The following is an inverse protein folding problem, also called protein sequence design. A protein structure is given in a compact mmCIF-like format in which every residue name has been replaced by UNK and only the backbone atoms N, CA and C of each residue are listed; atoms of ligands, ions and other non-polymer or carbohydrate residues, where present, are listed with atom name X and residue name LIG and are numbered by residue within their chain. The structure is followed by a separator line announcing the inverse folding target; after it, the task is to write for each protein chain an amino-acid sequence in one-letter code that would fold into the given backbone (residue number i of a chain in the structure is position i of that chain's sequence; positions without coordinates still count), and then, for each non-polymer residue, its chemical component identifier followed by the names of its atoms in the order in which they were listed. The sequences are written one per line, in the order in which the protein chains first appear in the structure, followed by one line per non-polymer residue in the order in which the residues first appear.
data_IF_465586040932
#
_entry.id   IF_465586040932
#
_cell.length_a   1.000
_cell.length_b   1.000
_cell.length_c   1.000
_cell.angle_alpha   90.00
_cell.angle_beta   90.00
_cell.angle_gamma   90.00
#
_symmetry.space_group_name_H-M   'P 1'
#
loop_
_entity.id
_entity.type
_entity.pdbx_description
1 polymer ?
#
# COMPACT_ATOMS: atom_id res chain seq x y z
N UNK A 1 28.06 7.77 -1.36
CA UNK A 1 27.04 6.95 -0.59
C UNK A 1 25.69 7.34 -0.45
N UNK A 2 24.63 7.06 -1.44
CA UNK A 2 23.18 7.84 -1.30
C UNK A 2 22.77 8.05 -0.13
N UNK A 3 22.15 9.18 -0.03
CA UNK A 3 22.11 9.90 1.45
C UNK A 3 20.24 9.08 1.11
N UNK A 4 20.39 7.53 2.14
CA UNK A 4 19.07 7.44 2.46
C UNK A 4 17.87 8.04 3.28
N UNK A 5 17.88 9.12 2.60
CA UNK A 5 16.53 10.14 3.34
C UNK A 5 15.37 9.32 3.25
N UNK A 6 14.48 9.14 4.21
CA UNK A 6 13.34 8.75 3.84
C UNK A 6 12.59 9.76 3.52
N UNK A 7 12.06 10.18 2.01
CA UNK A 7 11.07 11.09 1.60
C UNK A 7 9.77 10.25 1.10
N UNK A 8 9.19 11.12 0.66
CA UNK A 8 7.65 10.83 0.20
C UNK A 8 8.22 10.22 -0.66
N UNK A 9 9.05 10.46 -1.93
CA UNK A 9 9.42 9.65 -2.87
C UNK A 9 9.28 7.93 -2.70
N UNK A 10 10.69 8.21 -1.89
CA UNK A 10 11.51 7.13 -1.41
C UNK A 10 9.56 5.70 -0.82
N UNK A 11 8.68 6.58 0.08
CA UNK A 11 7.39 5.70 0.46
C UNK A 11 6.66 5.24 -1.00
N UNK A 12 6.79 5.97 -1.73
CA UNK A 12 5.82 6.09 -2.74
C UNK A 12 6.23 4.98 -3.57
N UNK A 13 7.93 5.03 -4.01
CA UNK A 13 8.60 3.77 -4.92
C UNK A 13 8.04 2.91 -3.98
N UNK A 14 8.14 2.11 -2.20
CA UNK A 14 8.23 1.12 -2.17
C UNK A 14 6.44 0.60 -2.09
N UNK A 15 5.61 1.52 -2.21
CA UNK A 15 4.32 1.14 -2.11
C UNK A 15 4.24 0.71 -3.45
N UNK A 16 4.28 1.65 -4.82
CA UNK A 16 4.37 1.22 -6.21
C UNK A 16 4.67 -0.25 -6.51
N UNK A 17 6.03 -0.32 -5.89
CA UNK A 17 7.22 -2.12 -5.73
C UNK A 17 6.30 -2.95 -5.74
N UNK A 18 5.33 -2.86 -3.92
CA UNK A 18 5.13 -4.12 -3.34
C UNK A 18 3.63 -4.25 -4.28
N UNK A 19 2.65 -3.45 -4.76
CA UNK A 19 1.45 -3.44 -6.10
C UNK A 19 2.38 -4.19 -7.68
N UNK A 20 3.35 -3.77 -7.22
CA UNK A 20 3.57 -4.74 -8.83
C UNK A 20 4.06 -6.20 -8.28
N UNK A 21 4.44 -6.03 -7.62
CA UNK A 21 5.23 -7.63 -6.69
C UNK A 21 3.81 -8.72 -6.87
N UNK A 22 3.77 -9.83 -7.30
CA UNK A 22 3.25 -10.63 -6.77
C UNK A 22 4.52 -11.82 -5.90
N UNK A 23 3.34 -12.38 -5.03
CA UNK A 23 3.81 -13.13 -4.06
C UNK A 23 5.01 -14.08 -4.45
N UNK A 24 6.12 -14.60 -3.34
CA UNK A 24 7.11 -15.46 -4.18
C UNK A 24 7.50 -15.15 -4.97
N UNK A 25 7.76 -13.53 -5.54
CA UNK A 25 8.47 -13.08 -6.62
C UNK A 25 9.89 -13.08 -6.44
N UNK A 26 9.96 -13.39 -5.44
CA UNK A 26 11.70 -13.24 -4.33
C UNK A 26 11.98 -14.44 -3.36
N UNK A 27 12.93 -15.37 -4.17
CA UNK A 27 13.14 -16.64 -3.79
C UNK A 27 13.47 -17.03 -2.06
N UNK A 28 11.97 -17.39 -1.37
CA UNK A 28 12.57 -17.57 0.01
C UNK A 28 12.06 -16.37 0.54
N UNK A 29 11.01 -15.49 -0.03
CA UNK A 29 10.05 -14.22 0.41
C UNK A 29 8.40 -14.45 -0.07
N UNK A 30 7.82 -14.19 1.06
CA UNK A 30 6.48 -14.16 0.73
C UNK A 30 6.10 -12.26 0.24
N UNK A 31 7.08 -11.94 0.10
CA UNK A 31 6.70 -9.91 0.16
C UNK A 31 5.96 -10.07 -1.25
N UNK A 32 5.03 -8.96 -1.21
CA UNK A 32 4.51 -8.91 -2.34
C UNK A 32 2.88 -9.80 -1.90
N UNK A 33 1.74 -9.06 -2.82
CA UNK A 33 0.35 -9.60 -2.99
C UNK A 33 -0.07 -9.71 -4.48
N UNK A 34 -0.69 -11.15 -4.28
CA UNK A 34 -2.19 -11.51 -5.62
C UNK A 34 -3.20 -10.23 -5.17
N UNK A 35 -2.87 -9.39 -6.15
CA UNK A 35 -4.15 -8.58 -6.18
C UNK A 35 -5.38 -8.93 -7.40
N UNK A 36 -4.70 -9.75 -8.65
CA UNK A 36 -5.62 -10.73 -9.38
C UNK A 36 -6.26 -11.83 -9.09
N UNK A 37 -6.20 -12.24 -8.09
CA UNK A 37 -6.48 -13.35 -7.52
C UNK A 37 -8.09 -12.90 -7.21
N UNK A 38 -8.50 -11.90 -6.88
CA UNK A 38 -9.71 -11.05 -6.62
C UNK A 38 -10.34 -10.45 -7.82
N UNK A 39 -10.15 -10.90 -9.20
CA UNK A 39 -10.53 -10.32 -10.35
C UNK A 39 -11.84 -11.56 -10.37
N UNK A 40 -13.00 -10.89 -11.24
CA UNK A 40 -13.90 -11.84 -11.29
C UNK A 40 -14.61 -12.98 -10.08
N UNK A 41 -13.84 -12.38 -9.12
CA UNK A 41 -14.54 -12.67 -7.61
C UNK A 41 -15.82 -11.95 -7.27
N UNK A 42 -16.75 -12.47 -6.01
CA UNK A 42 -17.39 -11.43 -5.52
C UNK A 42 -17.35 -10.59 -4.77
N UNK A 43 -17.32 -9.51 -4.89
CA UNK A 43 -16.78 -8.51 -3.92
C UNK A 43 -16.33 -8.81 -2.61
N UNK A 44 -17.79 -9.82 -1.91
CA UNK A 44 -18.22 -10.66 -0.55
C UNK A 44 -16.63 -10.59 -0.42
N UNK A 45 -15.88 -11.35 -1.11
CA UNK A 45 -14.39 -12.33 -1.16
C UNK A 45 -13.18 -11.29 -1.02
N UNK A 46 -13.59 -9.97 -1.06
CA UNK A 46 -12.71 -9.08 -1.27
C UNK A 46 -12.34 -8.81 0.70
N UNK A 47 -11.01 -9.03 1.18
CA UNK A 47 -10.25 -8.89 2.44
C UNK A 47 -9.68 -7.39 2.25
N UNK A 48 -9.71 -6.46 2.46
CA UNK A 48 -9.36 -5.12 2.70
C UNK A 48 -8.13 -5.62 4.26
N UNK A 49 -8.85 -6.10 5.25
CA UNK A 49 -8.16 -5.55 5.89
C UNK A 49 -6.65 -6.73 6.02
N UNK A 50 -6.95 -7.80 5.64
CA UNK A 50 -5.69 -8.63 5.22
C UNK A 50 -4.48 -7.99 4.40
N UNK A 51 -5.01 -7.00 3.23
CA UNK A 51 -3.81 -6.58 2.29
C UNK A 51 -3.55 -5.30 2.88
N UNK A 52 -4.52 -5.09 3.88
CA UNK A 52 -3.51 -3.35 4.94
C UNK A 52 -2.73 -4.23 5.65
N UNK A 53 -2.94 -5.26 6.40
CA UNK A 53 -2.17 -5.65 7.48
C UNK A 53 -0.91 -6.50 6.65
N UNK A 54 -0.96 -7.30 5.47
CA UNK A 54 -0.22 -7.76 4.53
C UNK A 54 1.04 -6.60 4.13
N UNK A 55 0.94 -5.48 3.78
CA UNK A 55 1.23 -4.23 3.28
C UNK A 55 2.14 -3.53 4.06
N UNK A 56 1.12 -3.10 5.86
CA UNK A 56 2.07 -3.15 6.49
C UNK A 56 3.41 -4.06 7.47
N UNK A 57 3.24 -5.50 6.86
CA UNK A 57 4.23 -6.41 7.46
C UNK A 57 5.45 -6.05 6.23
N UNK A 58 5.01 -5.91 4.86
CA UNK A 58 5.90 -6.02 4.00
C UNK A 58 6.75 -4.81 4.10
N UNK A 59 6.16 -3.68 4.23
CA UNK A 59 7.01 -2.50 3.97
C UNK A 59 7.04 -1.78 5.83
N UNK A 60 7.98 -2.18 6.34
CA UNK A 60 8.14 -1.82 7.76
C UNK A 60 8.03 0.18 7.63
N UNK A 61 8.76 0.51 7.31
CA UNK A 61 8.60 1.87 7.03
C UNK A 61 7.18 2.11 7.32
N UNK A 62 6.03 1.78 7.03
CA UNK A 62 5.06 2.61 7.07
C UNK A 62 4.69 2.33 8.47
N UNK A 63 5.31 1.22 9.31
CA UNK A 63 5.03 1.01 10.43
C UNK A 63 5.64 2.60 11.76
N UNK A 64 6.62 2.67 11.06
CA UNK A 64 7.39 4.07 11.70
C UNK A 64 6.94 5.60 11.19
N UNK A 65 6.19 5.71 10.43
CA UNK A 65 5.89 6.88 9.96
C UNK A 65 4.74 7.87 11.21
N UNK A 66 4.62 8.91 11.41
CA UNK A 66 3.47 9.24 11.93
C UNK A 66 2.24 8.86 11.71
N UNK A 67 1.50 8.81 12.94
CA UNK A 67 0.27 9.02 12.44
C UNK A 67 -0.78 9.86 11.70
N UNK A 68 -1.58 9.46 10.75
CA UNK A 68 -2.61 10.40 9.61
C UNK A 68 -0.81 10.14 8.27
N UNK A 69 -0.11 9.79 8.33
CA UNK A 69 0.96 10.33 7.65
C UNK A 69 0.71 9.88 6.16
N UNK A 70 0.07 8.30 6.52
CA UNK A 70 -0.26 7.35 5.51
C UNK A 70 -1.37 6.81 5.60
N UNK A 71 -2.64 7.13 4.52
CA UNK A 71 -3.64 6.15 5.15
C UNK A 71 -4.13 5.69 4.23
N UNK A 72 -4.69 4.47 4.44
CA UNK A 72 -4.84 2.86 3.23
C UNK A 72 -6.30 2.84 3.99
N UNK A 73 -6.89 2.70 2.85
CA UNK A 73 -8.70 2.35 2.93
C UNK A 73 -9.20 1.89 1.54
N UNK A 74 -9.97 1.21 1.56
CA UNK A 74 -10.71 0.63 0.43
C UNK A 74 -12.16 1.42 0.33
N UNK A 75 -12.37 1.30 -1.06
CA UNK A 75 -13.87 1.74 -1.22
C UNK A 75 -14.77 1.20 -2.16
N UNK A 76 -15.55 1.17 -2.29
CA UNK A 76 -16.32 0.61 -3.38
C UNK A 76 -17.33 1.52 -4.78
N UNK A 77 -16.43 0.85 -5.71
CA UNK A 77 -16.92 1.60 -6.46
C UNK A 77 -18.23 1.52 -7.28
N UNK A 78 -18.64 2.30 -7.95
CA UNK A 78 -19.89 2.51 -8.35
C UNK A 78 -20.26 1.15 -9.72
N UNK A 79 -19.62 0.71 -10.54
CA UNK A 79 -19.12 -0.43 -11.42
C UNK A 79 -19.27 -1.41 -11.02
N UNK A 80 -19.22 -1.77 -9.67
CA UNK A 80 -18.70 -3.20 -9.13
C UNK A 80 -17.29 -3.30 -8.76
N UNK A 81 -16.65 -2.83 -8.66
CA UNK A 81 -15.26 -2.72 -8.39
C UNK A 81 -14.63 -2.42 -6.88
N UNK A 82 -13.91 -3.09 -6.33
CA UNK A 82 -13.11 -2.43 -5.48
C UNK A 82 -11.93 -1.67 -5.92
N UNK A 83 -11.47 -0.76 -5.06
CA UNK A 83 -10.54 0.62 -5.08
C UNK A 83 -9.59 0.62 -3.99
N UNK A 84 -8.39 0.35 -3.62
CA UNK A 84 -7.51 0.20 -2.72
C UNK A 84 -6.67 1.62 -2.89
N UNK A 85 -7.58 2.71 -1.75
CA UNK A 85 -6.81 3.99 -1.94
C UNK A 85 -5.55 4.34 -0.71
N UNK A 86 -4.67 4.64 -1.21
CA UNK A 86 -3.29 4.84 -0.66
C UNK A 86 -2.78 6.80 -0.60
N UNK A 87 -3.20 7.01 0.93
CA UNK A 87 -2.94 8.57 0.59
C UNK A 87 -1.29 8.54 1.40
N UNK A 88 -0.16 9.25 0.83
CA UNK A 88 0.71 9.22 1.46
C UNK A 88 0.82 10.93 1.41
N UNK A 89 1.01 11.19 2.72
CA UNK A 89 1.38 12.85 3.15
C UNK A 89 0.24 13.77 3.31
N UNK A 90 0.06 14.72 4.23
CA UNK A 90 -0.75 15.71 3.92
C UNK A 90 0.28 17.14 3.81
N UNK A 91 -0.53 17.29 2.57
CA UNK A 91 0.50 18.91 2.33
C UNK A 91 0.36 19.84 3.29
N UNK A 92 0.64 20.67 4.11
CA UNK A 92 0.58 21.70 5.15
C UNK A 92 1.40 22.44 4.60
N UNK A 93 0.64 24.03 4.31
CA UNK A 93 1.28 25.20 4.05
C UNK A 93 0.54 26.28 5.16
N UNK A 94 1.72 26.41 6.22
CA UNK A 94 1.38 27.66 7.18
C UNK A 94 1.97 28.63 6.67
N UNK A 95 1.58 29.77 6.06
CA UNK A 95 1.68 31.25 5.79
C UNK A 95 1.99 32.10 7.30
N UNK A 96 2.66 32.65 7.23
CA UNK A 96 2.29 33.61 7.90
C UNK A 96 2.03 35.19 7.38
#
# INVERSE_FOLDING_TARGET
MANNTINYEFITAQLKHWLSCPPNGYLGSDYGIDLKQYLHKPMSQFDADYIIAKMRADIPVLKMLPINSVNIYVIDDHDDGKKIIIQVAEKYFQAA
#
